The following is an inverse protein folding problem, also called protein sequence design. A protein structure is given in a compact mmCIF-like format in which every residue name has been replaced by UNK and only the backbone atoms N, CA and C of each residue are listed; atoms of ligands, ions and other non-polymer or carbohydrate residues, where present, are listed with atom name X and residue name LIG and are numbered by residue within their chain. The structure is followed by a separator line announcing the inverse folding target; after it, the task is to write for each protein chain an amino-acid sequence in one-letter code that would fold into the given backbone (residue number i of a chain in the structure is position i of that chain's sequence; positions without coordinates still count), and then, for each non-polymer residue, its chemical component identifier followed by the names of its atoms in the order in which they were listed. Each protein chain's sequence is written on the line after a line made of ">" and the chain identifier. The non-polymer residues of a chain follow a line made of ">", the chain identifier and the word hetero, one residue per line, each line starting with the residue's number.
data_IF_071008810191
#
_entry.id   IF_071008810191
#
_cell.length_a   1.000
_cell.length_b   1.000
_cell.length_c   1.000
_cell.angle_alpha   90.00
_cell.angle_beta   90.00
_cell.angle_gamma   90.00
#
_symmetry.space_group_name_H-M   'P 1'
#
loop_
_entity.id
_entity.type
_entity.pdbx_description
1 polymer ?
#
# COMPACT_ATOMS: atom_id res chain seq x y z
N UNK A 1 -5.65 69.25 28.27
CA UNK A 1 -5.63 69.02 26.22
C UNK A 1 -4.68 68.14 26.64
N UNK A 2 -4.75 66.97 26.47
CA UNK A 2 -3.90 65.72 25.75
C UNK A 2 -4.39 64.79 26.18
N UNK A 3 -4.58 63.32 25.25
CA UNK A 3 -5.61 62.52 25.54
C UNK A 3 -5.00 60.84 25.76
N UNK A 4 -5.60 60.23 27.00
CA UNK A 4 -5.23 59.00 27.32
C UNK A 4 -5.84 57.95 26.04
N UNK A 5 -4.92 57.43 24.91
CA UNK A 5 -4.98 56.56 24.62
C UNK A 5 -5.10 55.05 25.21
N UNK A 6 -5.88 54.37 25.29
CA UNK A 6 -6.55 52.86 25.77
C UNK A 6 -6.45 51.97 24.44
N UNK A 7 -5.38 51.81 24.35
CA UNK A 7 -5.30 50.39 23.59
C UNK A 7 -6.01 49.28 24.18
N UNK A 8 -7.28 49.34 23.45
CA UNK A 8 -7.96 47.07 23.47
C UNK A 8 -7.33 46.45 23.17
N UNK A 9 -6.55 45.03 24.01
CA UNK A 9 -6.11 44.33 23.31
C UNK A 9 -7.26 43.32 23.04
N UNK A 10 -7.15 43.28 21.40
CA UNK A 10 -8.57 42.29 21.11
C UNK A 10 -7.50 40.83 21.25
N UNK A 11 -8.43 40.09 21.74
CA UNK A 11 -7.80 38.73 21.86
C UNK A 11 -8.33 37.84 20.91
N UNK A 12 -7.42 36.99 19.57
CA UNK A 12 -7.95 36.47 18.87
C UNK A 12 -8.18 35.28 19.56
N UNK A 13 -9.19 34.89 19.68
CA UNK A 13 -9.21 33.10 20.16
C UNK A 13 -9.46 32.47 19.10
N UNK A 14 -8.24 32.04 18.41
CA UNK A 14 -7.59 30.66 17.45
C UNK A 14 -8.50 29.20 17.83
N UNK A 15 -9.96 29.33 18.14
CA UNK A 15 -10.55 28.01 17.94
C UNK A 15 -9.83 26.81 17.04
N UNK A 16 -8.69 26.29 17.59
CA UNK A 16 -8.14 24.71 16.36
C UNK A 16 -9.23 24.61 16.59
N UNK A 17 -10.18 24.28 15.59
CA UNK A 17 -11.48 22.91 15.70
C UNK A 17 -10.50 21.67 15.20
N UNK A 18 -10.25 20.95 16.21
CA UNK A 18 -9.55 19.65 15.91
C UNK A 18 -10.59 18.74 15.22
N UNK A 19 -10.67 18.14 13.93
CA UNK A 19 -11.59 17.71 13.13
C UNK A 19 -11.09 16.11 13.61
N UNK A 20 -11.28 15.55 14.95
CA UNK A 20 -11.13 14.21 15.36
C UNK A 20 -12.12 13.61 14.12
N UNK A 21 -11.50 13.52 13.30
CA UNK A 21 -11.84 11.68 12.03
C UNK A 21 -11.96 11.27 12.90
N UNK A 22 -13.41 10.84 13.11
CA UNK A 22 -13.90 9.56 13.55
C UNK A 22 -14.10 8.39 12.56
N UNK A 23 -13.16 7.76 11.97
CA UNK A 23 -13.22 6.50 11.59
C UNK A 23 -14.23 5.67 11.74
N UNK A 24 -15.58 5.73 10.66
CA UNK A 24 -16.58 5.21 10.67
C UNK A 24 -17.29 3.34 11.47
N UNK A 25 -17.10 3.85 12.25
CA UNK A 25 -17.36 2.22 13.17
C UNK A 25 -18.33 1.39 12.76
N UNK A 26 -17.93 0.52 12.10
CA UNK A 26 -18.88 0.01 11.23
C UNK A 26 -19.67 -1.13 12.51
N UNK A 27 -20.84 -1.21 12.45
CA UNK A 27 -21.25 -1.99 13.09
C UNK A 27 -21.20 -3.51 13.40
N UNK A 28 -20.71 -3.93 14.14
CA UNK A 28 -20.29 -5.55 14.23
C UNK A 28 -19.20 -5.72 13.86
N UNK A 29 -18.11 -4.72 13.89
CA UNK A 29 -17.08 -4.71 13.13
C UNK A 29 -15.80 -4.27 13.92
N UNK A 30 -14.89 -4.36 14.59
CA UNK A 30 -13.79 -3.90 15.72
C UNK A 30 -12.36 -3.58 14.21
N UNK A 31 -11.91 -2.24 14.68
CA UNK A 31 -11.36 -1.89 13.77
C UNK A 31 -9.23 -2.63 14.33
N UNK A 32 -8.92 -3.38 13.44
CA UNK A 32 -7.44 -4.15 14.27
C UNK A 32 -6.39 -3.85 13.89
N UNK A 33 -6.72 -2.98 12.63
CA UNK A 33 -5.14 -2.51 11.76
C UNK A 33 -6.03 -1.35 10.79
N UNK A 34 -5.02 -0.50 10.57
CA UNK A 34 -5.05 0.38 9.52
C UNK A 34 -4.17 1.09 8.86
N UNK A 35 -4.19 2.10 7.95
CA UNK A 35 -3.18 2.20 8.05
C UNK A 35 -3.68 3.90 7.19
N UNK A 36 -3.67 5.14 7.48
CA UNK A 36 -4.44 6.32 6.95
C UNK A 36 -3.00 7.24 6.27
N UNK A 37 -1.78 6.83 5.97
CA UNK A 37 -0.62 7.36 5.25
C UNK A 37 -0.37 8.84 5.38
N UNK A 38 -0.56 9.46 6.75
CA UNK A 38 -0.38 10.42 7.28
C UNK A 38 0.68 11.25 7.53
N UNK A 39 1.98 10.21 6.70
CA UNK A 39 3.20 10.68 7.12
C UNK A 39 4.07 10.95 6.32
N UNK A 40 4.82 11.31 5.71
CA UNK A 40 5.93 11.62 4.54
C UNK A 40 7.02 10.97 3.89
N UNK A 41 7.25 10.44 3.35
CA UNK A 41 8.31 9.78 2.76
C UNK A 41 8.20 8.08 2.33
N UNK A 42 8.66 7.49 2.81
CA UNK A 42 8.92 5.90 2.64
C UNK A 42 7.07 5.55 3.76
N UNK A 43 6.79 4.09 3.22
CA UNK A 43 5.50 3.53 3.81
C UNK A 43 6.23 3.25 5.27
N UNK A 44 5.43 3.01 6.41
CA UNK A 44 6.15 2.63 7.73
C UNK A 44 6.08 1.21 7.60
N UNK A 45 7.57 1.31 8.25
CA UNK A 45 8.03 -0.06 7.53
C UNK A 45 7.78 -1.04 9.10
N UNK A 46 6.86 -0.72 10.23
CA UNK A 46 6.04 -1.94 11.03
C UNK A 46 5.00 -2.55 10.42
N UNK A 47 4.56 -1.79 9.18
CA UNK A 47 3.39 -2.31 8.52
C UNK A 47 3.48 -2.61 7.55
N UNK A 48 3.91 -2.33 6.69
CA UNK A 48 4.38 -2.61 5.41
C UNK A 48 6.13 -2.88 4.90
N UNK A 49 6.46 -4.07 4.20
CA UNK A 49 7.45 -4.41 3.58
C UNK A 49 7.49 -4.54 1.90
N UNK A 50 8.25 -4.72 1.21
CA UNK A 50 8.82 -4.37 -0.33
C UNK A 50 9.03 -5.73 -0.89
N UNK A 51 8.33 -5.98 -1.85
CA UNK A 51 9.58 -6.86 -2.93
C UNK A 51 10.32 -6.04 -3.78
N UNK A 52 11.43 -6.56 -3.41
CA UNK A 52 12.56 -6.27 -4.83
C UNK A 52 13.07 -7.05 -4.97
N UNK A 53 12.61 -7.28 -6.72
CA UNK A 53 12.69 -8.36 -7.52
C UNK A 53 13.12 -7.51 -8.78
N UNK A 54 13.08 -8.31 -10.10
CA UNK A 54 13.47 -7.85 -11.23
C UNK A 54 12.09 -8.11 -12.25
N UNK A 55 12.31 -7.88 -13.14
CA UNK A 55 10.88 -8.54 -14.58
C UNK A 55 11.16 -9.82 -14.21
N UNK A 56 9.98 -9.97 -14.93
CA UNK A 56 9.56 -11.22 -15.37
C UNK A 56 9.30 -12.48 -14.11
N UNK A 57 9.26 -11.77 -12.63
CA UNK A 57 9.23 -12.87 -11.58
C UNK A 57 8.32 -13.42 -11.62
N UNK A 58 6.92 -12.86 -12.32
CA UNK A 58 5.82 -13.70 -12.36
C UNK A 58 5.19 -13.09 -13.60
N UNK A 59 4.11 -14.01 -14.08
CA UNK A 59 3.46 -13.05 -15.19
C UNK A 59 3.97 -12.55 -16.45
N UNK A 60 5.29 -12.76 -16.84
CA UNK A 60 5.72 -11.99 -17.74
C UNK A 60 6.06 -10.35 -17.30
N UNK A 61 5.56 -9.99 -16.26
CA UNK A 61 5.74 -8.41 -15.93
C UNK A 61 7.27 -7.85 -16.32
N UNK A 62 6.81 -6.70 -16.71
CA UNK A 62 7.97 -5.42 -17.17
C UNK A 62 8.98 -4.51 -16.10
N UNK A 63 8.20 -4.67 -14.84
CA UNK A 63 8.50 -3.60 -14.17
C UNK A 63 9.90 -4.35 -13.29
N UNK A 64 10.53 -3.63 -12.80
CA UNK A 64 11.71 -3.87 -11.76
C UNK A 64 10.58 -3.12 -10.54
N UNK A 65 10.63 -4.10 -9.51
CA UNK A 65 9.81 -3.57 -8.13
C UNK A 65 10.89 -3.19 -7.09
N UNK A 66 11.00 -2.47 -6.37
CA UNK A 66 11.50 -1.60 -5.32
C UNK A 66 11.22 -0.70 -4.79
N UNK A 67 12.01 -0.63 -3.27
CA UNK A 67 11.89 -0.31 -2.04
C UNK A 67 11.72 2.09 -2.35
N UNK A 68 12.07 2.15 -3.50
CA UNK A 68 12.65 3.33 -3.59
C UNK A 68 11.35 4.20 -3.36
N UNK A 69 11.52 5.37 -2.91
CA UNK A 69 10.51 6.83 -2.73
C UNK A 69 9.85 7.20 -4.09
N UNK A 70 10.63 6.96 -4.68
CA UNK A 70 9.98 7.30 -6.66
C UNK A 70 9.10 6.27 -6.86
N UNK A 71 8.93 5.27 -6.39
CA UNK A 71 8.65 4.00 -6.53
C UNK A 71 6.90 3.79 -5.51
N UNK A 72 7.32 3.97 -4.18
CA UNK A 72 6.14 3.66 -3.01
C UNK A 72 6.58 5.12 -2.02
N UNK A 73 5.68 5.88 -1.71
CA UNK A 73 5.71 7.01 -0.89
C UNK A 73 4.21 7.49 -0.54
N UNK A 74 4.34 8.12 1.00
CA UNK A 74 3.47 8.72 1.56
C UNK A 74 3.54 10.12 1.26
N UNK A 75 2.47 10.98 0.64
CA UNK A 75 2.32 12.16 0.21
C UNK A 75 1.29 12.61 0.20
N UNK A 76 0.86 13.77 0.86
CA UNK A 76 -0.75 14.40 0.72
C UNK A 76 -1.80 13.91 1.51
N UNK A 77 -1.44 12.81 2.67
CA UNK A 77 -2.41 11.82 3.08
C UNK A 77 -2.69 10.37 2.54
N UNK A 78 -1.75 10.42 1.63
CA UNK A 78 -2.09 8.93 0.34
C UNK A 78 -0.90 8.14 0.29
N UNK A 79 -1.03 6.72 0.14
CA UNK A 79 0.03 5.75 -0.35
C UNK A 79 -0.03 6.31 -2.05
N UNK A 80 1.30 6.78 -2.59
CA UNK A 80 1.34 6.90 -3.65
C UNK A 80 2.46 5.45 -4.05
N UNK A 81 1.84 4.61 -5.00
CA UNK A 81 2.62 3.85 -5.80
C UNK A 81 2.33 4.00 -7.03
N UNK A 82 3.68 3.78 -7.54
CA UNK A 82 4.54 4.75 -8.93
C UNK A 82 4.84 4.25 -9.95
N UNK A 83 4.50 3.89 -11.00
CA UNK A 83 4.86 2.86 -11.94
C UNK A 83 5.90 4.07 -12.79
N UNK A 84 7.26 3.59 -13.28
CA UNK A 84 7.88 4.77 -13.91
C UNK A 84 9.15 3.88 -14.98
N UNK A 85 8.90 5.02 -16.16
CA UNK A 85 10.06 4.76 -17.21
C UNK A 85 10.88 5.48 -16.96
N UNK A 86 11.71 4.57 -16.22
CA UNK A 86 12.93 5.29 -16.03
C UNK A 86 14.41 4.93 -16.14
N UNK A 87 14.63 3.74 -16.62
CA UNK A 87 15.88 2.95 -16.54
C UNK A 87 16.61 2.79 -15.63
N UNK A 88 15.32 2.11 -14.39
CA UNK A 88 16.35 2.00 -13.01
C UNK A 88 16.86 0.54 -12.47
N UNK A 89 18.00 0.52 -12.47
CA UNK A 89 18.25 -1.45 -12.21
C UNK A 89 19.32 -1.87 -13.53
N UNK A 90 19.24 -1.06 -14.95
CA UNK A 90 19.23 -1.85 -15.82
C UNK A 90 17.78 -2.03 -16.97
N UNK A 91 16.25 -1.99 -16.12
CA UNK A 91 15.27 -2.07 -16.67
C UNK A 91 14.34 -1.09 -16.84
N UNK A 92 13.66 -1.40 -17.90
CA UNK A 92 12.91 0.31 -18.52
C UNK A 92 11.88 0.68 -17.50
N UNK A 93 10.99 -0.42 -17.05
CA UNK A 93 10.23 0.33 -15.89
C UNK A 93 10.70 -0.27 -14.52
N UNK A 94 10.44 1.01 -13.51
CA UNK A 94 10.18 0.42 -11.87
C UNK A 94 8.94 0.94 -11.59
N UNK A 95 8.80 -0.15 -10.84
CA UNK A 95 7.30 0.43 -9.34
C UNK A 95 8.00 -0.36 -8.04
N UNK A 96 6.79 -0.58 -7.78
CA UNK A 96 6.43 -1.12 -6.28
C UNK A 96 5.39 -1.97 -6.28
N UNK A 97 5.74 -3.46 -5.16
CA UNK A 97 5.12 -3.84 -4.54
C UNK A 97 5.16 -4.27 -3.27
N UNK A 98 4.22 -3.75 -2.22
CA UNK A 98 4.58 -3.99 -0.99
C UNK A 98 3.41 -4.81 -0.26
N UNK A 99 3.63 -5.27 1.01
CA UNK A 99 2.51 -6.19 1.44
C UNK A 99 2.88 -5.92 2.93
N UNK A 100 1.14 -6.64 3.79
CA UNK A 100 1.26 -6.64 5.11
C UNK A 100 1.82 -7.87 5.75
N UNK A 101 2.16 -9.19 4.94
CA UNK A 101 2.66 -10.38 5.37
C UNK A 101 4.02 -10.52 6.44
N UNK A 102 3.45 -10.74 7.96
CA UNK A 102 4.31 -10.67 9.72
C UNK A 102 3.96 -9.36 9.87
N UNK A 103 3.39 -8.49 9.18
CA UNK A 103 3.21 -7.08 9.87
C UNK A 103 1.70 -6.73 10.16
N UNK A 104 0.97 -7.60 9.81
CA UNK A 104 -0.70 -7.71 9.63
C UNK A 104 -1.21 -8.41 8.71
N UNK A 105 -1.60 -9.70 9.50
CA UNK A 105 -2.06 -10.27 8.82
C UNK A 105 -3.87 -11.37 9.61
N UNK A 106 -4.65 -11.41 8.51
CA UNK A 106 -5.75 -12.08 9.64
C UNK A 106 -6.62 -13.11 8.64
N UNK A 107 -7.23 -13.96 9.65
CA UNK A 107 -8.22 -14.69 8.98
C UNK A 107 -9.16 -14.01 9.31
N UNK A 108 -10.34 -14.58 8.38
CA UNK A 108 -11.37 -13.55 8.38
C UNK A 108 -11.16 -11.73 8.72
N UNK A 109 -12.42 -11.33 8.59
CA UNK A 109 -12.67 -9.69 8.18
C UNK A 109 -12.80 -8.85 7.34
N UNK A 110 -12.81 -7.88 7.77
CA UNK A 110 -13.15 -6.74 6.19
C UNK A 110 -11.93 -5.84 5.86
N UNK A 111 -11.75 -6.02 4.72
CA UNK A 111 -11.22 -4.72 3.93
C UNK A 111 -11.48 -3.94 3.43
N UNK A 112 -10.90 -3.03 3.74
CA UNK A 112 -11.47 -1.44 2.82
C UNK A 112 -10.41 -0.72 2.91
N UNK A 113 -10.04 -0.09 1.27
CA UNK A 113 -8.95 0.65 0.69
C UNK A 113 -9.92 1.29 0.13
N UNK A 114 -9.94 2.77 -0.09
CA UNK A 114 -10.37 4.10 -1.02
C UNK A 114 -8.83 4.29 -2.04
N UNK A 115 -8.81 3.72 -3.21
CA UNK A 115 -8.31 3.48 -4.25
C UNK A 115 -8.57 4.49 -5.65
N UNK A 116 -7.71 5.04 -5.97
CA UNK A 116 -7.68 5.55 -7.40
C UNK A 116 -6.77 5.29 -8.53
N UNK A 117 -7.30 4.23 -9.25
CA UNK A 117 -6.51 3.36 -10.07
C UNK A 117 -5.53 4.62 -11.53
N UNK A 118 -4.76 4.15 -10.98
CA UNK A 118 -3.61 4.83 -12.80
C UNK A 118 -4.46 4.86 -14.15
N UNK A 119 -4.56 5.92 -14.93
CA UNK A 119 -4.42 5.74 -16.34
C UNK A 119 -3.01 4.89 -17.00
N UNK A 120 -3.25 4.79 -18.30
CA UNK A 120 -1.80 4.68 -19.20
C UNK A 120 -2.07 2.75 -19.62
N UNK A 121 -1.75 2.71 -20.80
CA UNK A 121 -1.58 1.66 -21.57
C UNK A 121 -0.69 0.75 -20.82
N UNK A 122 -0.57 -0.32 -20.31
CA UNK A 122 0.07 -1.45 -19.80
C UNK A 122 0.41 -1.15 -18.20
N UNK A 123 -0.51 -0.50 -17.61
CA UNK A 123 -0.28 -0.54 -15.72
C UNK A 123 -1.45 -1.71 -15.66
N UNK A 124 -1.29 -2.01 -14.84
CA UNK A 124 -1.80 -3.17 -13.84
C UNK A 124 -1.84 -3.14 -12.42
N UNK A 125 -2.66 -2.28 -12.06
CA UNK A 125 -3.01 -1.63 -9.94
C UNK A 125 -3.41 -3.22 -10.11
N UNK A 126 -2.97 -3.56 -8.76
CA UNK A 126 -3.55 -5.16 -8.09
C UNK A 126 -4.05 -4.36 -6.64
N UNK A 127 -4.99 -4.55 -6.07
CA UNK A 127 -5.08 -5.00 -4.35
C UNK A 127 -6.03 -5.90 -4.18
N UNK A 128 -5.01 -7.30 -3.17
CA UNK A 128 -5.61 -8.37 -3.80
C UNK A 128 -4.61 -9.13 -2.34
N UNK A 129 -4.93 -10.40 -1.96
CA UNK A 129 -4.31 -10.74 -0.67
C UNK A 129 -3.91 -12.53 -1.12
N UNK A 130 -3.13 -12.62 -0.05
CA UNK A 130 -2.29 -14.00 -0.27
C UNK A 130 -2.34 -14.58 1.17
N UNK A 131 -2.36 -15.77 1.21
CA UNK A 131 -1.79 -16.21 2.50
C UNK A 131 -0.54 -16.01 3.21
N UNK A 132 -0.64 -15.82 4.89
CA UNK A 132 0.47 -15.17 5.01
C UNK A 132 1.85 -16.89 5.26
N UNK A 133 1.27 -18.29 4.99
CA UNK A 133 2.18 -19.12 4.65
C UNK A 133 1.68 -19.59 2.98
N UNK A 134 2.57 -19.15 2.20
CA UNK A 134 2.07 -19.56 0.67
C UNK A 134 2.00 -21.52 0.71
N UNK A 135 2.52 -22.18 1.39
CA UNK A 135 2.80 -23.45 1.12
C UNK A 135 2.08 -24.37 1.91
N UNK A 136 0.82 -23.27 2.88
CA UNK A 136 0.12 -24.37 3.99
C UNK A 136 -0.64 -25.47 2.95
N UNK A 137 -0.80 -25.00 2.21
CA UNK A 137 -2.20 -26.37 1.26
C UNK A 137 -1.02 -26.81 0.18
N UNK A 138 0.34 -26.60 -0.29
CA UNK A 138 1.13 -27.61 -0.61
C UNK A 138 1.34 -28.86 -0.86
N UNK A 139 1.23 -29.84 -1.57
CA UNK A 139 2.08 -31.06 -1.97
C UNK A 139 3.28 -31.39 -2.55
N UNK A 140 3.86 -30.51 -2.88
CA UNK A 140 5.54 -30.69 -4.13
C UNK A 140 5.88 -29.83 -3.63
N UNK A 141 5.84 -28.64 -2.83
CA UNK A 141 6.82 -28.23 -2.73
C UNK A 141 6.93 -27.37 -0.64
N UNK A 142 7.59 -27.14 -0.54
CA UNK A 142 8.11 -26.12 1.21
C UNK A 142 8.60 -25.26 0.86
N UNK A 143 8.78 -24.32 2.12
CA UNK A 143 9.55 -23.25 2.71
C UNK A 143 10.95 -23.18 1.93
N UNK A 144 11.64 -25.19 1.95
CA UNK A 144 13.12 -25.43 1.85
C UNK A 144 13.00 -25.41 0.45
N UNK A 145 12.15 -25.81 -0.35
CA UNK A 145 12.48 -26.50 -2.03
C UNK A 145 12.38 -25.21 -2.20
N UNK A 146 11.38 -24.48 -2.06
CA UNK A 146 11.15 -23.12 -2.84
C UNK A 146 10.05 -23.45 -3.92
N UNK A 147 9.57 -22.12 -5.09
CA UNK A 147 8.83 -22.27 -5.64
C UNK A 147 9.40 -22.34 -7.07
N UNK A 148 9.94 -23.78 -7.47
CA UNK A 148 10.09 -24.32 -8.78
C UNK A 148 9.08 -24.50 -9.81
N UNK A 149 8.91 -24.89 -10.68
CA UNK A 149 8.01 -25.66 -11.97
C UNK A 149 7.28 -26.40 -11.84
N UNK A 150 7.32 -27.18 -10.49
CA UNK A 150 6.97 -28.92 -10.27
C UNK A 150 5.75 -28.06 -8.91
N UNK A 151 6.33 -26.98 -8.01
CA UNK A 151 5.48 -26.01 -6.99
C UNK A 151 4.24 -25.98 -7.03
N UNK A 152 3.20 -26.26 -6.25
CA UNK A 152 1.67 -26.61 -6.42
C UNK A 152 1.31 -25.46 -4.91
N UNK A 153 2.04 -24.77 -4.42
CA UNK A 153 2.36 -23.96 -3.32
C UNK A 153 0.66 -22.77 -3.85
N UNK A 154 0.94 -22.11 -4.89
CA UNK A 154 0.13 -21.37 -5.90
C UNK A 154 -0.58 -22.08 -7.17
N UNK A 155 -1.97 -22.62 -6.68
CA UNK A 155 -3.07 -21.74 -6.52
C UNK A 155 -3.51 -22.51 -4.98
N UNK A 156 -2.94 -24.19 -4.82
CA UNK A 156 -3.72 -24.45 -3.47
C UNK A 156 -3.63 -23.69 -2.38
N UNK A 157 -2.96 -22.71 -2.33
CA UNK A 157 -3.41 -22.01 -0.74
C UNK A 157 -3.82 -20.85 -0.95
N UNK A 158 -4.44 -20.48 -2.24
CA UNK A 158 -5.14 -19.32 -2.26
C UNK A 158 -4.98 -18.18 -2.65
N UNK A 159 -5.71 -17.12 -3.38
CA UNK A 159 -5.06 -15.46 -3.99
C UNK A 159 -6.60 -15.28 -4.06
N UNK A 160 -6.87 -13.70 -3.29
CA UNK A 160 -8.30 -13.21 -3.53
C UNK A 160 -7.66 -11.71 -4.10
N UNK A 161 -8.10 -11.62 -5.50
CA UNK A 161 -8.03 -9.89 -6.21
C UNK A 161 -9.18 -9.53 -5.92
N UNK A 162 -9.32 -8.61 -4.76
CA UNK A 162 -9.93 -7.22 -4.56
C UNK A 162 -10.30 -6.49 -5.29
N UNK A 163 -9.18 -5.91 -6.10
CA UNK A 163 -9.33 -5.08 -7.35
C UNK A 163 -8.40 -5.41 -8.16
N UNK A 164 -8.51 -5.42 -9.82
CA UNK A 164 -7.53 -5.27 -10.94
C UNK A 164 -7.97 -4.66 -11.67
N UNK A 165 -7.05 -3.62 -12.55
CA UNK A 165 -7.72 -3.07 -13.54
C UNK A 165 -6.37 -3.04 -14.44
N UNK A 166 -6.49 -3.46 -15.84
CA UNK A 166 -5.54 -3.14 -17.00
C UNK A 166 -6.25 -1.93 -17.73
N UNK A 167 -4.60 -1.54 -18.02
CA UNK A 167 -4.63 -0.21 -19.04
C UNK A 167 -4.62 -0.75 -20.12
N UNK A 168 -5.60 -0.32 -21.46
CA UNK A 168 -5.71 -1.03 -22.44
C UNK A 168 -5.77 0.36 -23.31
N UNK A 169 -6.38 1.11 -22.75
CA UNK A 169 -6.22 2.21 -23.56
C UNK A 169 -5.83 3.32 -23.85
#
# INVERSE_FOLDING_TARGET
>A
MKHVFRQSLAVLIFCCLTFTLYAQQIPGYTMVWNDEFSGSGAPDPAKWSHAVVGPGWVNNELQNYTNRTENSRQENGHLIIECRRDWYGGHEYSSARIFSQGNGDWTYGRMEASIKVPSGLGTWPAFWMMPTNPYLYATTCDETTGSDADCDAWPNSGEIDILERVGYE
#
